data_IF_330153206896
#
_entry.id   IF_330153206896
#
_cell.length_a   1.000
_cell.length_b   1.000
_cell.length_c   1.000
_cell.angle_alpha   90.00
_cell.angle_beta   90.00
_cell.angle_gamma   90.00
#
_symmetry.space_group_name_H-M   'P 1'
#
loop_
_entity.id
_entity.type
_entity.pdbx_description
1 polymer ?
#
# COMPACT_ATOMS: atom_id res chain seq x y z
N UNK A 1 12.83 -3.69 17.96
CA UNK A 1 11.58 -2.64 17.76
C UNK A 1 11.71 -1.94 16.42
N UNK A 2 10.07 -2.37 15.98
CA UNK A 2 9.84 -1.64 15.15
C UNK A 2 9.69 0.06 15.02
N UNK A 3 10.17 0.16 13.71
CA UNK A 3 10.20 1.67 13.58
C UNK A 3 8.74 2.00 13.13
N UNK A 4 8.05 2.58 14.19
CA UNK A 4 7.27 3.68 13.98
C UNK A 4 7.00 4.52 12.46
N UNK A 5 5.69 3.93 11.59
CA UNK A 5 5.48 4.40 10.56
C UNK A 5 5.28 6.31 11.14
N UNK A 6 5.20 6.79 9.50
CA UNK A 6 4.31 7.81 10.15
C UNK A 6 2.61 8.07 10.17
N UNK A 7 2.09 8.79 11.10
CA UNK A 7 1.19 8.77 11.31
C UNK A 7 -0.07 8.97 10.25
N UNK A 8 0.60 9.79 9.59
CA UNK A 8 0.33 10.20 8.26
C UNK A 8 0.15 9.09 6.78
N UNK A 9 0.85 8.61 6.63
CA UNK A 9 1.10 7.28 6.05
C UNK A 9 0.39 6.36 6.63
N UNK A 10 0.21 5.78 8.19
CA UNK A 10 -0.73 4.87 8.72
C UNK A 10 -2.09 5.13 8.23
N UNK A 11 -2.34 6.49 8.31
CA UNK A 11 -4.00 6.72 7.85
C UNK A 11 -4.11 6.59 6.75
N UNK A 12 -3.41 7.07 5.36
CA UNK A 12 -3.80 7.21 4.12
C UNK A 12 -3.52 5.57 3.49
N UNK A 13 -2.71 4.76 4.08
CA UNK A 13 -2.60 3.18 3.38
C UNK A 13 -3.54 2.35 4.25
N UNK A 14 -4.20 3.08 5.35
CA UNK A 14 -5.79 2.29 5.98
C UNK A 14 -6.67 2.14 5.09
N UNK A 15 -7.06 3.74 4.85
CA UNK A 15 -8.14 4.54 3.82
C UNK A 15 -8.05 4.04 2.61
N UNK A 16 -6.36 3.86 2.06
CA UNK A 16 -6.61 2.90 0.67
C UNK A 16 -7.01 1.59 0.74
N UNK A 17 -6.97 0.54 1.92
CA UNK A 17 -7.39 -0.25 1.62
C UNK A 17 -6.94 -1.75 0.76
N UNK A 18 -7.40 -2.03 0.06
CA UNK A 18 -7.18 -2.80 -1.54
C UNK A 18 -7.28 -2.15 -2.35
N UNK A 19 -7.57 -1.05 -2.29
CA UNK A 19 -7.95 -0.14 -3.40
C UNK A 19 -6.96 0.03 -4.43
N UNK A 20 -6.48 -0.51 -5.70
CA UNK A 20 -5.17 -0.66 -6.08
C UNK A 20 -4.62 0.60 -6.94
N UNK A 21 -5.50 1.32 -7.28
CA UNK A 21 -5.40 3.27 -7.57
C UNK A 21 -5.45 3.71 -6.93
N UNK A 22 -5.52 3.53 -5.46
CA UNK A 22 -4.97 4.34 -4.60
C UNK A 22 -3.71 3.99 -3.64
N UNK A 23 -3.08 2.76 -3.93
CA UNK A 23 -2.50 2.43 -3.30
C UNK A 23 -1.19 2.14 -4.98
N UNK A 24 -1.32 2.61 -5.75
CA UNK A 24 -0.96 3.05 -7.08
C UNK A 24 -0.24 4.78 -6.54
N UNK A 25 -1.36 5.07 -6.39
CA UNK A 25 -0.78 6.72 -6.08
C UNK A 25 0.15 7.08 -5.03
N UNK A 26 -0.24 6.47 -3.52
CA UNK A 26 0.68 5.95 -2.55
C UNK A 26 2.50 6.06 -2.82
N UNK A 27 2.04 4.86 -3.89
CA UNK A 27 3.40 4.19 -3.95
C UNK A 27 4.19 5.34 -4.74
N UNK A 28 3.85 5.89 -5.98
CA UNK A 28 4.15 6.78 -6.86
C UNK A 28 4.66 8.25 -5.88
N UNK A 29 3.86 8.44 -5.02
CA UNK A 29 4.13 9.65 -3.94
C UNK A 29 5.23 9.57 -2.52
N UNK A 30 5.33 7.97 -2.32
CA UNK A 30 6.70 7.88 -1.91
C UNK A 30 7.63 7.54 -3.15
N UNK A 31 7.61 7.36 -3.88
CA UNK A 31 9.01 7.65 -4.86
C UNK A 31 9.35 8.35 -5.59
N UNK A 32 8.39 9.44 -5.39
CA UNK A 32 8.42 11.13 -5.53
C UNK A 32 9.54 11.48 -4.29
N UNK A 33 8.75 11.19 -3.48
CA UNK A 33 9.69 11.70 -2.45
C UNK A 33 11.00 11.29 -1.80
N UNK A 34 10.94 10.14 -2.25
CA UNK A 34 12.45 9.38 -2.17
C UNK A 34 13.28 9.81 -3.00
N UNK A 35 13.02 9.87 -4.48
CA UNK A 35 14.02 11.04 -5.56
C UNK A 35 14.03 12.38 -4.98
N UNK A 36 13.17 12.82 -4.60
CA UNK A 36 13.62 14.74 -3.67
C UNK A 36 14.31 14.46 -2.57
N UNK A 37 14.50 13.45 -1.55
CA UNK A 37 15.42 13.48 -0.66
C UNK A 37 16.59 13.20 -1.11
N UNK A 38 17.11 12.14 -1.92
CA UNK A 38 17.92 11.68 -2.17
C UNK A 38 19.07 12.59 -3.11
N UNK A 39 18.12 13.71 -3.69
CA UNK A 39 18.85 14.61 -4.65
C UNK A 39 19.17 15.46 -3.76
N UNK A 40 18.52 15.85 -2.77
CA UNK A 40 18.71 16.66 -1.81
C UNK A 40 19.94 16.29 -0.58
N UNK A 41 19.86 15.35 -0.16
CA UNK A 41 20.92 14.42 0.08
C UNK A 41 22.31 14.16 -0.46
N UNK A 42 22.45 14.42 -2.20
CA UNK A 42 23.32 14.45 -2.95
C UNK A 42 24.07 15.84 -2.49
N UNK A 43 23.01 16.72 -2.94
CA UNK A 43 23.75 17.93 -2.96
C UNK A 43 24.46 18.10 -1.47
N UNK A 44 23.85 18.40 -0.46
CA UNK A 44 24.09 18.10 1.11
C UNK A 44 25.75 17.84 1.09
N UNK A 45 25.86 16.01 0.49
CA UNK A 45 26.70 15.45 1.06
C UNK A 45 28.00 15.92 0.14
N UNK A 46 28.06 16.30 -1.20
CA UNK A 46 28.87 16.55 -2.63
C UNK A 46 29.67 18.11 -2.45
N UNK A 47 28.77 18.96 -1.80
CA UNK A 47 29.34 20.34 -1.49
C UNK A 47 30.17 21.03 -0.25
N UNK A 48 31.57 21.25 -0.30
CA UNK A 48 31.95 22.10 0.66
C UNK A 48 31.91 23.47 0.73
N UNK A 49 31.75 24.15 -0.64
CA UNK A 49 32.08 25.46 -1.12
C UNK A 49 30.75 26.75 -0.84
N UNK A 50 29.46 26.50 -0.46
CA UNK A 50 28.25 27.24 -0.60
C UNK A 50 27.35 26.99 0.16
N UNK A 51 27.42 25.67 0.93
CA UNK A 51 26.56 25.34 2.23
C UNK A 51 26.08 26.12 3.62
N UNK A 52 24.80 26.45 3.16
CA UNK A 52 24.02 27.09 4.44
C UNK A 52 24.60 26.73 6.16
N UNK A 53 24.82 25.64 6.38
CA UNK A 53 24.97 24.58 7.25
C UNK A 53 26.51 23.49 7.30
N UNK A 54 27.35 23.98 7.89
CA UNK A 54 28.63 23.55 8.37
C UNK A 54 29.05 22.43 9.37
N UNK A 55 29.39 21.45 8.96
CA UNK A 55 30.56 20.76 10.64
C UNK A 55 29.27 19.85 11.29
N UNK A 56 28.76 19.81 12.29
CA UNK A 56 27.33 19.18 13.05
C UNK A 56 26.74 19.27 12.72
N UNK A 57 26.27 20.72 12.37
CA UNK A 57 24.74 20.35 11.86
C UNK A 57 24.04 20.02 10.14
N UNK A 58 25.62 19.97 9.76
CA UNK A 58 25.55 19.05 8.37
C UNK A 58 25.26 17.39 8.62
N UNK A 59 26.07 17.57 9.55
CA UNK A 59 26.06 15.68 10.00
C UNK A 59 24.11 15.52 10.28
N UNK A 60 24.11 15.84 11.33
CA UNK A 60 22.74 16.23 11.99
C UNK A 60 21.68 15.76 10.61
N UNK A 61 21.80 17.15 9.86
CA UNK A 61 20.45 17.04 8.50
C UNK A 61 21.17 15.91 7.62
N UNK A 62 21.93 15.43 7.48
CA UNK A 62 22.19 14.20 6.39
C UNK A 62 21.96 13.31 7.22
N UNK A 63 21.92 12.76 8.46
CA UNK A 63 21.54 11.19 9.34
C UNK A 63 19.99 11.58 9.28
N UNK A 64 19.55 12.69 9.48
CA UNK A 64 17.85 12.83 9.54
C UNK A 64 17.45 12.28 8.24
N UNK A 65 17.91 12.85 6.91
CA UNK A 65 17.75 12.74 5.42
C UNK A 65 18.04 10.85 5.30
N UNK A 66 18.70 10.60 5.91
CA UNK A 66 19.13 9.22 5.72
C UNK A 66 18.41 8.20 6.66
N UNK A 67 17.76 8.75 7.39
CA UNK A 67 16.77 8.02 8.52
C UNK A 67 15.16 8.19 7.73
N UNK A 68 15.03 9.20 7.31
CA UNK A 68 13.70 9.38 6.26
C UNK A 68 13.82 8.70 4.97
N UNK A 69 14.80 8.19 4.41
CA UNK A 69 14.97 7.74 3.11
C UNK A 69 14.37 6.22 3.88
N UNK A 70 15.10 5.67 5.32
CA UNK A 70 14.99 4.27 5.89
C UNK A 70 13.45 4.27 5.74
N UNK A 71 12.97 5.02 6.43
CA UNK A 71 11.27 4.89 6.41
C UNK A 71 10.21 5.01 5.39
N UNK A 72 11.02 5.72 4.39
CA UNK A 72 10.00 5.80 2.84
C UNK A 72 10.31 4.18 2.39
N UNK A 73 11.35 3.70 3.00
CA UNK A 73 11.52 2.40 1.99
C UNK A 73 10.65 0.89 2.45
N UNK A 74 10.67 1.21 4.22
CA UNK A 74 9.47 0.23 4.75
C UNK A 74 7.85 0.98 4.80
N UNK A 75 7.72 2.11 4.31
CA UNK A 75 6.26 2.48 3.71
C UNK A 75 6.23 1.82 2.57
N UNK A 76 7.08 1.69 1.41
CA UNK A 76 6.75 1.61 0.06
C UNK A 76 6.67 0.08 0.34
N UNK A 77 7.56 -1.09 0.92
CA UNK A 77 7.30 -2.09 0.93
C UNK A 77 6.13 -2.88 1.35
N UNK A 78 5.66 -1.82 2.28
CA UNK A 78 3.84 -2.27 2.93
C UNK A 78 2.76 -1.78 1.66
N UNK A 79 3.19 -1.24 0.99
CA UNK A 79 2.58 -0.98 -0.39
C UNK A 79 2.29 -1.58 -1.13
N UNK A 80 3.81 -2.31 -1.58
CA UNK A 80 4.03 -3.34 -2.29
C UNK A 80 3.36 -4.47 -1.91
N UNK A 81 4.18 -5.02 -0.99
CA UNK A 81 3.06 -6.18 -0.41
C UNK A 81 1.72 -6.23 -0.15
N UNK A 82 1.14 -5.11 -0.52
CA UNK A 82 -0.58 -5.02 -0.52
C UNK A 82 -0.87 -5.09 -1.85
N UNK A 83 -0.23 -4.88 -2.47
CA UNK A 83 -0.35 -4.53 -4.20
C UNK A 83 0.35 -6.25 -4.57
N UNK A 84 0.98 -6.81 -3.99
CA UNK A 84 1.12 -7.91 -4.40
C UNK A 84 -0.39 -8.99 -3.80
N UNK A 85 -0.76 -8.61 -2.40
CA UNK A 85 -2.15 -9.66 -1.97
C UNK A 85 -2.85 -9.60 -2.91
N UNK A 86 -3.10 -8.45 -3.51
CA UNK A 86 -4.20 -8.00 -4.48
C UNK A 86 -4.13 -9.05 -5.99
N UNK A 87 -3.05 -9.03 -6.36
CA UNK A 87 -2.65 -9.81 -7.15
C UNK A 87 -2.91 -11.51 -7.17
N UNK A 88 -2.22 -11.58 -5.76
CA UNK A 88 -2.55 -12.99 -5.91
C UNK A 88 -3.88 -13.54 -5.56
N UNK A 89 -5.04 -12.57 -4.96
CA UNK A 89 -6.19 -12.59 -4.61
C UNK A 89 -6.84 -12.77 -6.15
N UNK A 90 -6.71 -11.93 -7.28
CA UNK A 90 -7.36 -11.81 -8.16
C UNK A 90 -6.97 -13.34 -9.14
N UNK A 91 -5.74 -13.98 -8.92
CA UNK A 91 -5.64 -14.86 -9.71
C UNK A 91 -6.20 -16.28 -8.93
N UNK A 92 -6.64 -16.34 -7.47
CA UNK A 92 -7.09 -17.47 -6.70
C UNK A 92 -8.46 -17.39 -7.33
N UNK A 93 -9.40 -15.68 -7.19
CA UNK A 93 -10.65 -15.76 -7.91
C UNK A 93 -11.04 -16.27 -8.73
N UNK A 94 -10.04 -15.69 -10.07
CA UNK A 94 -9.94 -16.10 -11.27
C UNK A 94 -10.00 -18.07 -11.49
N UNK A 95 -9.09 -18.30 -11.04
CA UNK A 95 -8.63 -19.68 -10.90
C UNK A 95 -10.14 -20.23 -10.39
N UNK A 96 -10.78 -20.02 -9.27
CA UNK A 96 -11.95 -20.61 -8.65
C UNK A 96 -13.14 -20.64 -9.07
N UNK A 97 -13.36 -19.76 -9.77
CA UNK A 97 -14.45 -18.97 -11.05
C UNK A 97 -14.64 -19.89 -11.95
N UNK A 98 -13.61 -20.52 -12.51
CA UNK A 98 -13.51 -21.64 -13.77
C UNK A 98 -13.72 -23.15 -12.79
N UNK A 99 -13.23 -23.58 -12.12
CA UNK A 99 -13.48 -24.66 -11.08
C UNK A 99 -14.41 -25.40 -9.93
N UNK A 100 -15.46 -24.22 -9.81
CA UNK A 100 -16.43 -24.71 -8.52
C UNK A 100 -17.66 -25.51 -9.11
N UNK A 101 -18.32 -26.02 -8.69
CA UNK A 101 -19.19 -26.78 -8.28
C UNK A 101 -20.16 -25.93 -8.09
N UNK A 102 -21.84 -25.48 -8.70
CA UNK A 102 -22.52 -24.48 -7.84
C UNK A 102 -23.33 -24.66 -6.45
N UNK A 103 -22.71 -26.17 -6.31
CA UNK A 103 -23.01 -26.55 -4.76
C UNK A 103 -22.23 -25.41 -3.90
N UNK A 104 -21.31 -25.14 -3.93
CA UNK A 104 -20.26 -25.02 -2.83
C UNK A 104 -20.67 -23.25 -2.70
N UNK A 105 -20.78 -22.58 -3.63
CA UNK A 105 -21.32 -21.16 -3.80
C UNK A 105 -22.62 -21.16 -3.42
N UNK A 106 -23.00 -22.21 -3.89
CA UNK A 106 -24.80 -22.07 -2.80
C UNK A 106 -24.17 -22.32 -1.12
N UNK A 107 -23.56 -23.24 -0.65
CA UNK A 107 -23.64 -23.04 0.99
C UNK A 107 -22.69 -22.35 1.15
N UNK A 108 -21.98 -21.26 0.52
CA UNK A 108 -20.97 -20.30 0.98
C UNK A 108 -22.68 -19.17 1.44
N UNK A 109 -22.46 -18.59 0.46
CA UNK A 109 -24.05 -17.55 0.26
C UNK A 109 -24.72 -18.21 1.43
N UNK A 110 -25.16 -19.07 1.91
CA UNK A 110 -26.06 -19.48 2.65
C UNK A 110 -25.15 -19.31 3.94
N UNK A 111 -24.24 -19.36 4.09
CA UNK A 111 -23.48 -19.54 5.73
C UNK A 111 -23.03 -17.93 5.40
N UNK A 112 -22.64 -17.06 4.74
CA UNK A 112 -22.61 -15.99 4.88
C UNK A 112 -23.74 -14.72 5.03
N UNK A 113 -25.32 -15.36 4.54
CA UNK A 113 -26.47 -15.03 5.73
C UNK A 113 -26.69 -15.16 6.65
N UNK A 114 -26.15 -16.22 7.26
CA UNK A 114 -25.98 -16.70 8.95
C UNK A 114 -25.53 -16.09 9.81
N UNK A 115 -24.01 -15.86 9.50
CA UNK A 115 -23.25 -14.98 9.84
C UNK A 115 -22.77 -13.44 10.30
N UNK A 116 -23.40 -13.05 9.03
CA UNK A 116 -22.91 -11.67 8.70
C UNK A 116 -24.61 -10.74 8.68
N UNK A 117 -24.72 -9.86 9.96
CA UNK A 117 -25.51 -8.79 9.44
C UNK A 117 -26.11 -8.32 7.84
N UNK A 118 -27.32 -7.84 7.90
CA UNK A 118 -27.40 -7.17 6.57
C UNK A 118 -26.86 -6.55 5.81
N UNK A 119 -25.87 -5.17 6.53
CA UNK A 119 -25.37 -3.88 6.22
C UNK A 119 -24.08 -4.91 5.84
N UNK A 120 -23.54 -5.58 6.47
CA UNK A 120 -21.86 -6.39 5.72
C UNK A 120 -22.38 -6.89 4.74
N UNK A 121 -23.24 -7.98 4.86
CA UNK A 121 -23.95 -8.75 3.68
C UNK A 121 -24.30 -7.73 2.21
N UNK A 122 -24.69 -6.73 2.46
CA UNK A 122 -24.60 -5.85 1.10
C UNK A 122 -23.61 -5.49 0.82
N UNK A 123 -22.94 -4.96 1.57
CA UNK A 123 -21.09 -4.89 1.51
C UNK A 123 -20.23 -5.84 0.67
N UNK A 124 -20.50 -6.98 0.99
CA UNK A 124 -19.71 -8.19 0.20
C UNK A 124 -20.48 -8.38 -0.96
N UNK A 125 -21.85 -8.66 -0.95
CA UNK A 125 -22.65 -8.78 -2.45
C UNK A 125 -22.20 -7.49 -3.45
N UNK A 126 -22.29 -6.44 -3.09
CA UNK A 126 -21.72 -4.49 -3.67
C UNK A 126 -20.42 -5.69 -4.19
N UNK A 127 -19.13 -5.49 -3.28
CA UNK A 127 -17.94 -6.17 -3.40
C UNK A 127 -17.76 -7.05 -4.67
N UNK A 128 -18.60 -8.57 -4.24
CA UNK A 128 -17.98 -9.04 -5.33
C UNK A 128 -18.98 -8.94 -6.51
N UNK A 129 -19.68 -8.15 -6.51
CA UNK A 129 -20.51 -7.89 -7.96
C UNK A 129 -19.39 -7.14 -9.03
N UNK A 130 -18.48 -5.98 -7.87
CA UNK A 130 -17.80 -5.32 -8.37
C UNK A 130 -16.42 -6.05 -9.45
N UNK A 131 -16.36 -6.82 -8.15
CA UNK A 131 -15.17 -7.96 -9.01
C UNK A 131 -15.60 -8.67 -10.42
N UNK A 132 -16.56 -9.31 -10.19
CA UNK A 132 -17.36 -10.04 -11.63
C UNK A 132 -17.61 -9.38 -12.24
N UNK A 133 -17.98 -8.16 -12.51
CA UNK A 133 -17.81 -6.98 -13.83
C UNK A 133 -16.33 -6.45 -13.97
N UNK A 134 -15.49 -6.41 -12.98
CA UNK A 134 -13.92 -6.52 -13.52
C UNK A 134 -13.58 -7.34 -14.31
N UNK A 135 -14.26 -8.63 -14.26
CA UNK A 135 -13.40 -9.76 -14.81
C UNK A 135 -14.14 -10.04 -16.00
N UNK A 136 -15.25 -9.37 -16.71
CA UNK A 136 -15.78 -9.56 -17.94
C UNK A 136 -14.33 -9.72 -18.73
N UNK A 137 -14.56 -10.23 -19.76
CA UNK A 137 -13.20 -10.22 -20.84
C UNK A 137 -13.62 -9.28 -22.36
#
# INVERSE_FOLDING_TARGET
MRKKLNPQFESEFCLAGYDKEKLLSLLNEIDSTKRSVSSRLSRLSSEPGEVVLKGESRQAAIRRMKDKLAFLADERELVVRRLAEIKRNTVLINREMHSRPPALTAAFVAATRLLVDKKTLSVIEQAAQDILSQTHF
#
